data_IF_380021854230
#
_entry.id   IF_380021854230
#
_cell.length_a   1.000
_cell.length_b   1.000
_cell.length_c   1.000
_cell.angle_alpha   90.00
_cell.angle_beta   90.00
_cell.angle_gamma   90.00
#
_symmetry.space_group_name_H-M   'P 1'
#
loop_
_entity.id
_entity.type
_entity.pdbx_description
1 polymer ?
#
# COMPACT_ATOMS: atom_id res chain seq x y z
N UNK A 1 -35.04 6.34 32.04
CA UNK A 1 -34.57 5.93 31.04
C UNK A 1 -34.64 7.29 29.60
N UNK A 2 -33.72 6.38 28.61
CA UNK A 2 -33.43 7.44 27.83
C UNK A 2 -34.03 7.78 26.65
N UNK A 3 -33.89 9.07 25.89
CA UNK A 3 -34.16 9.58 24.79
C UNK A 3 -34.74 10.82 24.48
N UNK A 4 -33.88 11.68 23.82
CA UNK A 4 -33.30 11.62 22.71
C UNK A 4 -33.26 13.03 21.68
N UNK A 5 -31.89 13.10 20.99
CA UNK A 5 -31.97 15.03 20.01
C UNK A 5 -30.81 15.12 20.58
N UNK A 6 -29.79 14.83 20.06
CA UNK A 6 -28.07 15.08 19.90
C UNK A 6 -28.11 16.08 18.63
N UNK A 7 -28.80 17.42 18.06
CA UNK A 7 -28.30 18.11 17.18
C UNK A 7 -27.07 18.76 16.66
N UNK A 8 -26.85 17.41 16.00
CA UNK A 8 -24.60 17.25 15.53
C UNK A 8 -24.69 18.64 14.96
N UNK A 9 -23.61 19.61 15.97
CA UNK A 9 -22.89 21.24 15.31
C UNK A 9 -22.33 20.57 14.28
N UNK A 10 -23.23 20.68 13.14
CA UNK A 10 -22.35 20.53 11.84
C UNK A 10 -21.33 21.70 11.46
N UNK A 11 -21.65 23.11 12.13
CA UNK A 11 -20.15 23.87 11.62
C UNK A 11 -19.31 23.94 12.72
N UNK A 12 -19.80 23.62 13.88
CA UNK A 12 -18.50 23.15 14.69
C UNK A 12 -17.55 21.42 14.25
N UNK A 13 -18.11 20.71 13.82
CA UNK A 13 -17.59 19.74 12.90
C UNK A 13 -16.59 20.26 11.60
N UNK A 14 -16.85 21.27 10.58
CA UNK A 14 -16.10 21.86 10.09
C UNK A 14 -15.21 22.83 10.36
N UNK A 15 -15.94 23.53 11.15
CA UNK A 15 -14.43 24.18 12.08
C UNK A 15 -13.47 23.56 12.04
N UNK A 16 -13.12 22.39 13.34
CA UNK A 16 -12.78 21.51 13.75
C UNK A 16 -11.85 20.90 12.60
N UNK A 17 -12.29 20.54 11.62
CA UNK A 17 -11.96 20.06 10.17
C UNK A 17 -11.28 20.88 9.38
N UNK A 18 -11.33 22.17 9.38
CA UNK A 18 -10.43 23.14 8.58
C UNK A 18 -9.26 23.78 9.47
N UNK A 19 -9.46 23.54 10.83
CA UNK A 19 -8.21 24.03 11.71
C UNK A 19 -7.08 22.90 11.83
N UNK A 20 -7.73 21.58 11.88
CA UNK A 20 -6.52 20.42 11.46
C UNK A 20 -5.98 20.74 10.08
N UNK A 21 -6.32 21.11 8.79
CA UNK A 21 -5.65 20.90 8.07
C UNK A 21 -5.00 22.30 7.61
N UNK A 22 -5.42 23.63 8.43
CA UNK A 22 -4.42 24.50 8.09
C UNK A 22 -2.76 23.91 9.37
N UNK A 23 -3.67 23.47 10.63
CA UNK A 23 -2.62 22.96 11.22
C UNK A 23 -1.50 21.81 10.91
N UNK A 24 -1.81 21.35 9.69
CA UNK A 24 -1.17 20.14 8.96
C UNK A 24 -0.06 20.49 8.59
N UNK A 25 -0.73 21.86 7.62
CA UNK A 25 0.58 22.54 6.18
C UNK A 25 1.30 23.42 6.92
N UNK A 26 1.09 24.44 8.14
CA UNK A 26 1.53 25.06 8.76
C UNK A 26 2.80 24.37 9.08
N UNK A 27 2.56 22.80 10.04
CA UNK A 27 3.40 21.95 10.72
C UNK A 27 5.03 21.41 9.72
N UNK A 28 4.93 21.82 8.13
CA UNK A 28 5.89 21.54 7.30
C UNK A 28 5.09 20.24 6.46
N UNK A 29 4.19 19.80 6.49
CA UNK A 29 3.19 18.98 5.68
C UNK A 29 3.16 19.63 4.28
N UNK A 30 4.02 19.35 3.50
CA UNK A 30 3.78 20.01 1.92
C UNK A 30 2.38 19.02 1.13
N UNK A 31 0.98 20.06 0.46
CA UNK A 31 -0.17 19.19 0.32
C UNK A 31 0.36 17.80 -0.56
N UNK A 32 1.18 17.59 -1.42
CA UNK A 32 1.11 16.49 -2.54
C UNK A 32 1.98 15.34 -1.31
N UNK A 33 2.53 15.49 -0.13
CA UNK A 33 2.85 14.39 0.62
C UNK A 33 1.64 14.01 1.47
N UNK A 34 0.60 14.54 1.78
CA UNK A 34 -0.43 14.34 2.50
C UNK A 34 -1.41 13.16 1.72
N UNK A 35 -1.63 11.83 1.87
CA UNK A 35 -2.41 11.01 1.76
C UNK A 35 -1.49 10.44 -0.08
N UNK A 36 -0.24 10.33 -0.10
CA UNK A 36 0.25 9.97 -0.60
C UNK A 36 0.71 8.80 -1.32
N UNK A 37 0.59 7.92 -0.31
CA UNK A 37 0.61 6.25 -0.13
C UNK A 37 2.23 6.02 0.19
N UNK A 38 2.42 6.90 1.00
CA UNK A 38 3.61 7.04 1.14
C UNK A 38 3.82 7.47 2.79
N UNK A 39 4.01 6.62 4.08
CA UNK A 39 4.36 7.63 5.35
C UNK A 39 5.51 8.61 5.26
N UNK A 40 4.90 9.76 4.84
CA UNK A 40 6.17 10.83 5.08
C UNK A 40 5.89 11.17 6.40
N UNK A 41 7.17 10.79 6.97
CA UNK A 41 7.62 11.34 8.53
C UNK A 41 7.59 12.82 9.00
N UNK A 42 7.45 14.23 7.86
CA UNK A 42 6.78 15.56 7.75
C UNK A 42 5.32 15.62 8.01
N UNK A 43 4.77 14.51 7.59
CA UNK A 43 3.07 14.73 7.78
C UNK A 43 2.67 13.79 8.59
N UNK A 44 3.37 12.69 9.05
CA UNK A 44 2.97 12.09 10.09
C UNK A 44 2.71 13.00 11.79
N UNK A 45 1.38 13.41 11.81
CA UNK A 45 1.07 14.15 12.68
C UNK A 45 -0.56 14.07 12.87
N UNK A 46 -1.14 13.68 14.31
CA UNK A 46 -2.63 14.07 14.66
C UNK A 46 -3.15 15.37 13.27
N UNK A 47 -2.49 16.26 13.80
CA UNK A 47 -2.94 17.09 12.99
C UNK A 47 -3.45 16.83 11.29
N UNK A 48 -2.30 16.37 10.77
CA UNK A 48 -2.74 15.69 9.54
C UNK A 48 -3.20 14.34 9.25
N UNK A 49 -3.84 13.52 10.33
CA UNK A 49 -4.83 12.73 10.26
C UNK A 49 -3.74 11.49 9.99
N UNK A 50 -2.19 11.76 10.60
CA UNK A 50 -1.15 10.70 10.48
C UNK A 50 -1.10 10.17 8.78
N UNK A 51 -0.47 11.23 8.06
CA UNK A 51 -0.21 11.84 6.94
C UNK A 51 -1.51 11.29 6.09
N UNK A 52 -2.51 11.96 6.39
CA UNK A 52 -3.60 11.32 5.60
C UNK A 52 -4.33 9.95 5.53
N UNK A 53 -3.46 9.04 6.49
CA UNK A 53 -3.65 7.29 6.97
C UNK A 53 -2.82 6.78 6.52
N UNK A 54 -1.69 7.33 5.94
CA UNK A 54 -0.50 6.77 5.53
C UNK A 54 0.38 6.30 6.38
N UNK A 55 0.20 6.99 7.59
CA UNK A 55 0.57 6.60 8.98
C UNK A 55 0.16 5.80 9.55
N UNK A 56 -1.16 5.34 9.79
CA UNK A 56 -1.87 4.81 10.64
C UNK A 56 -1.28 2.94 10.34
N UNK A 57 -0.93 2.62 10.96
CA UNK A 57 -0.69 1.02 11.68
C UNK A 57 -1.24 -0.07 10.99
N UNK A 58 -1.60 0.03 9.76
CA UNK A 58 -1.70 -1.25 8.98
C UNK A 58 -0.75 -1.48 8.41
N UNK A 59 0.58 -0.48 8.11
CA UNK A 59 1.45 -1.17 7.32
C UNK A 59 2.42 -2.37 8.36
N UNK A 60 2.41 -3.22 7.71
CA UNK A 60 3.01 -4.71 8.17
C UNK A 60 4.58 -4.18 8.30
N UNK A 61 5.03 -3.08 7.36
CA UNK A 61 6.50 -2.33 6.96
C UNK A 61 6.38 -1.46 6.50
N UNK A 62 7.38 -0.55 6.82
CA UNK A 62 7.65 1.02 6.10
C UNK A 62 7.54 0.41 4.82
N UNK A 63 6.26 1.54 3.98
CA UNK A 63 6.35 1.55 2.44
C UNK A 63 5.66 0.23 1.89
N UNK A 64 5.12 -0.59 2.72
CA UNK A 64 4.35 -1.77 2.35
C UNK A 64 2.95 -1.57 2.73
N UNK A 65 2.33 -0.87 1.78
CA UNK A 65 0.68 -0.71 1.55
C UNK A 65 0.06 -2.01 1.79
N UNK A 66 -1.09 -2.00 1.87
CA UNK A 66 -2.15 -3.27 2.14
C UNK A 66 -2.61 -3.67 0.77
N UNK A 67 -2.60 -2.80 -0.13
CA UNK A 67 -2.83 -2.98 -1.59
C UNK A 67 -1.86 -3.73 -1.99
N UNK A 68 -0.53 -3.75 -2.08
CA UNK A 68 1.00 -4.05 -2.18
C UNK A 68 0.90 -5.81 -2.31
N UNK A 69 0.34 -6.15 -0.88
CA UNK A 69 0.42 -7.48 -0.74
C UNK A 69 -0.35 -8.38 -1.43
N UNK A 70 0.25 -9.48 -2.15
CA UNK A 70 -0.99 -10.36 -2.80
C UNK A 70 -1.19 -10.05 -4.23
N UNK A 71 -0.60 -8.85 -4.90
CA UNK A 71 -1.54 -7.99 -5.45
C UNK A 71 -0.52 -9.02 -7.30
N UNK A 72 0.11 -9.29 -6.86
CA UNK A 72 0.50 -10.07 -8.25
C UNK A 72 1.92 -9.62 -8.65
N UNK A 73 2.67 -8.56 -7.81
CA UNK A 73 3.66 -8.22 -8.25
C UNK A 73 4.66 -8.29 -6.86
N UNK A 74 5.93 -8.59 -7.23
CA UNK A 74 7.09 -9.01 -6.42
C UNK A 74 7.20 -7.45 -6.04
N UNK A 75 6.59 -6.71 -4.42
CA UNK A 75 7.14 -5.42 -4.02
C UNK A 75 7.69 -5.45 -3.07
N UNK A 76 9.15 -4.92 -3.08
CA UNK A 76 10.56 -5.41 -2.15
C UNK A 76 10.29 -4.86 -0.97
N UNK A 77 9.48 -3.53 -0.87
CA UNK A 77 9.02 -3.42 0.51
C UNK A 77 8.22 -3.76 1.34
N UNK A 78 7.59 -4.88 0.85
CA UNK A 78 6.55 -5.80 1.43
C UNK A 78 6.98 -7.32 1.55
N UNK A 79 7.83 -7.50 0.44
CA UNK A 79 8.99 -8.58 1.20
C UNK A 79 9.62 -8.60 2.57
N UNK A 80 9.09 -8.51 3.34
CA UNK A 80 9.78 -9.01 5.10
C UNK A 80 8.49 -10.20 5.47
N UNK A 81 9.13 -10.39 6.51
CA UNK A 81 8.24 -11.52 7.27
C UNK A 81 7.49 -10.60 7.72
N UNK A 82 7.14 -9.69 8.35
CA UNK A 82 6.36 -8.48 8.90
C UNK A 82 5.18 -8.84 8.10
N UNK A 83 5.43 -9.15 6.85
CA UNK A 83 4.49 -9.00 5.82
C UNK A 83 4.01 -9.63 4.93
N UNK A 84 4.28 -11.05 5.91
CA UNK A 84 4.51 -12.29 5.13
C UNK A 84 5.12 -12.48 3.86
N UNK A 85 6.09 -11.79 3.30
CA UNK A 85 7.07 -12.05 2.36
C UNK A 85 6.07 -11.37 1.03
N UNK A 86 5.32 -10.38 1.07
CA UNK A 86 4.48 -9.87 -0.04
C UNK A 86 3.10 -10.87 -0.10
N UNK A 87 2.75 -11.55 0.61
CA UNK A 87 1.67 -12.35 0.56
C UNK A 87 2.06 -13.89 -0.31
N UNK A 88 3.82 -14.07 -0.84
CA UNK A 88 3.90 -15.19 -1.62
C UNK A 88 4.54 -14.08 -3.00
N UNK A 89 4.21 -12.91 -3.31
CA UNK A 89 4.44 -13.07 -4.61
C UNK A 89 5.88 -12.63 -5.18
N UNK A 90 6.63 -12.69 -4.05
CA UNK A 90 8.27 -12.14 -4.42
C UNK A 90 8.40 -13.61 -4.15
N UNK A 91 8.12 -15.20 -3.93
CA UNK A 91 8.42 -16.15 -3.77
C UNK A 91 8.61 -17.02 -5.42
N UNK A 92 9.92 -17.29 -5.61
CA UNK A 92 10.27 -17.75 -7.00
C UNK A 92 8.68 -18.95 -7.46
N UNK A 93 8.30 -19.27 -8.47
CA UNK A 93 7.60 -20.52 -8.75
C UNK A 93 8.05 -21.50 -8.79
N UNK A 94 7.80 -22.52 -7.70
CA UNK A 94 8.27 -23.76 -7.25
C UNK A 94 8.42 -24.19 -8.56
N UNK A 95 9.99 -25.01 -8.68
CA UNK A 95 10.66 -25.39 -9.97
C UNK A 95 10.71 -24.63 -10.98
N UNK A 96 10.43 -23.15 -11.12
CA UNK A 96 10.65 -21.95 -12.21
C UNK A 96 11.30 -20.62 -11.39
N UNK A 97 12.34 -20.71 -10.83
CA UNK A 97 13.39 -20.16 -10.36
C UNK A 97 13.43 -18.50 -11.19
N UNK A 98 13.65 -17.08 -10.23
CA UNK A 98 13.39 -16.32 -11.35
C UNK A 98 12.23 -15.73 -11.73
N UNK A 99 11.37 -16.43 -11.66
CA UNK A 99 10.01 -16.02 -12.57
C UNK A 99 9.27 -15.90 -11.20
N UNK A 100 8.22 -15.06 -11.18
CA UNK A 100 7.14 -14.78 -10.28
C UNK A 100 5.80 -15.32 -10.54
N UNK A 101 4.93 -16.13 -10.05
CA UNK A 101 3.45 -16.58 -10.31
C UNK A 101 2.44 -15.41 -11.25
N UNK A 102 2.79 -14.16 -11.11
CA UNK A 102 2.31 -13.41 -12.13
C UNK A 102 2.46 -13.09 -13.44
N UNK A 103 3.97 -13.34 -13.74
CA UNK A 103 4.27 -13.33 -14.81
C UNK A 103 4.38 -14.66 -16.02
N UNK A 104 4.24 -16.06 -15.10
CA UNK A 104 4.30 -17.65 -15.68
C UNK A 104 2.57 -17.33 -16.22
N UNK A 105 2.96 -17.86 -17.78
CA UNK A 105 1.61 -18.33 -18.09
C UNK A 105 0.61 -17.05 -18.55
N UNK A 106 1.22 -15.76 -18.14
CA UNK A 106 0.36 -14.47 -18.16
C UNK A 106 -0.81 -13.97 -19.86
N UNK A 107 -0.11 -15.18 -20.74
CA UNK A 107 -0.64 -14.61 -22.21
C UNK A 107 0.37 -13.72 -23.25
N UNK A 108 1.62 -13.36 -22.40
CA UNK A 108 2.69 -12.68 -23.03
C UNK A 108 3.92 -13.43 -22.83
N UNK A 109 4.95 -13.30 -23.99
CA UNK A 109 6.35 -13.71 -23.65
C UNK A 109 7.16 -13.30 -22.46
N UNK A 110 6.88 -13.48 -21.49
CA UNK A 110 8.06 -13.06 -20.22
C UNK A 110 9.43 -13.67 -20.51
N UNK A 111 10.29 -12.93 -20.68
CA UNK A 111 11.78 -13.42 -20.87
C UNK A 111 12.34 -14.07 -19.65
N UNK A 112 11.55 -13.42 -18.75
CA UNK A 112 12.37 -13.95 -17.22
C UNK A 112 11.39 -15.22 -17.03
N UNK A 113 10.51 -15.74 -17.77
CA UNK A 113 9.63 -16.87 -17.07
C UNK A 113 10.14 -17.88 -18.28
N UNK A 114 10.91 -17.11 -19.57
CA UNK A 114 11.16 -18.00 -21.32
C UNK A 114 12.03 -19.06 -20.78
N UNK A 115 12.10 -19.80 -19.73
CA UNK A 115 13.20 -20.94 -19.38
C UNK A 115 12.73 -22.12 -19.26
N UNK A 116 13.54 -23.27 -19.64
CA UNK A 116 12.92 -24.62 -19.46
C UNK A 116 12.15 -25.36 -18.31
N UNK A 117 13.07 -24.56 -17.11
CA UNK A 117 12.28 -24.82 -15.91
C UNK A 117 10.96 -24.40 -15.71
N UNK A 118 10.38 -23.58 -16.40
CA UNK A 118 9.38 -22.72 -16.45
C UNK A 118 8.03 -23.12 -17.60
N UNK A 119 9.05 -23.93 -18.68
CA UNK A 119 8.05 -24.77 -19.48
C UNK A 119 7.76 -23.74 -20.83
N UNK A 120 9.11 -22.72 -20.86
CA UNK A 120 8.97 -21.28 -21.56
C UNK A 120 8.18 -20.78 -21.66
N UNK A 121 7.65 -19.87 -20.58
CA UNK A 121 6.45 -18.96 -19.64
C UNK A 121 5.35 -20.27 -19.99
N UNK A 122 4.99 -21.30 -19.86
CA UNK A 122 3.99 -21.78 -20.06
C UNK A 122 3.02 -21.97 -21.30
N UNK A 123 4.40 -21.73 -22.15
CA UNK A 123 4.59 -21.95 -23.70
C UNK A 123 3.80 -20.32 -24.47
N UNK A 124 4.02 -19.15 -23.99
CA UNK A 124 3.27 -17.76 -24.12
C UNK A 124 4.97 -17.67 -24.90
N UNK A 125 5.94 -17.87 -25.11
CA UNK A 125 6.98 -17.65 -25.80
C UNK A 125 7.31 -18.88 -27.16
N UNK A 126 6.08 -19.58 -27.31
CA UNK A 126 6.56 -20.25 -28.53
C UNK A 126 5.46 -20.26 -29.34
#
# INVERSE_FOLDING_TARGET
GAAGGGLSNVRGRVRDAIQTRAACLSGGCRPFLLGNGVCDAECNTEACGNDGGDCKGDLCASGCHPEHRGDGFCDPLCNVAACKFDDGDCEAVKGCPGCSPPLLGDGQCDEVCNVEACNWDEGDCK
#
